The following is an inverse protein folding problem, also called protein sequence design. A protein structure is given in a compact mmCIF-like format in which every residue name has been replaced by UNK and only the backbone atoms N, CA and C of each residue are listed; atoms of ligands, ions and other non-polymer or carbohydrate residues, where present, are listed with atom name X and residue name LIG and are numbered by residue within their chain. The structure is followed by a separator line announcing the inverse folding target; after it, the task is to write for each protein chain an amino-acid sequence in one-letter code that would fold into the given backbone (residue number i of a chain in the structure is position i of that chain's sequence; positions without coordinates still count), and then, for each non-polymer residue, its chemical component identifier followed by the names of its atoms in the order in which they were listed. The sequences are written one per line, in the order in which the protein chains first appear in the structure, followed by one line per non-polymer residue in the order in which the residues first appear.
data_IF_486266233186
#
_entry.id   IF_486266233186
#
_cell.length_a   1.000
_cell.length_b   1.000
_cell.length_c   1.000
_cell.angle_alpha   90.00
_cell.angle_beta   90.00
_cell.angle_gamma   90.00
#
_symmetry.space_group_name_H-M   'P 1'
#
loop_
_entity.id
_entity.type
_entity.pdbx_description
1 polymer ?
#
# COMPACT_ATOMS: atom_id res chain seq x y z
N UNK A 1 -42.10 -33.11 9.80
CA UNK A 1 -41.31 -31.81 10.36
C UNK A 1 -39.77 -32.25 9.98
N UNK A 2 -39.17 -32.78 8.67
CA UNK A 2 -38.32 -33.36 8.49
C UNK A 2 -36.99 -32.19 7.95
N UNK A 3 -35.64 -32.01 8.65
CA UNK A 3 -34.89 -30.66 8.75
C UNK A 3 -34.41 -30.54 7.19
N UNK A 4 -33.95 -29.64 7.12
CA UNK A 4 -32.64 -29.40 5.86
C UNK A 4 -32.02 -27.87 6.68
N UNK A 5 -30.57 -28.45 7.19
CA UNK A 5 -29.46 -27.76 7.61
C UNK A 5 -28.47 -28.24 6.91
N UNK A 6 -28.62 -27.41 5.90
CA UNK A 6 -27.43 -28.21 4.77
C UNK A 6 -27.47 -27.29 3.25
N UNK A 7 -27.26 -26.01 3.86
CA UNK A 7 -25.89 -25.50 2.61
C UNK A 7 -24.66 -24.27 3.71
N UNK A 8 -24.22 -24.89 4.36
CA UNK A 8 -22.90 -24.10 4.86
C UNK A 8 -21.90 -24.77 3.83
N UNK A 9 -22.03 -23.24 2.68
CA UNK A 9 -21.23 -22.97 1.69
C UNK A 9 -19.58 -22.87 2.42
N UNK A 10 -18.91 -24.36 2.42
CA UNK A 10 -17.61 -24.85 2.51
C UNK A 10 -17.28 -23.47 1.22
N UNK A 11 -16.67 -22.83 1.34
CA UNK A 11 -15.97 -21.91 -0.04
C UNK A 11 -15.56 -22.94 -0.83
N UNK A 12 -15.60 -23.53 -1.90
CA UNK A 12 -15.06 -24.51 -2.60
C UNK A 12 -13.70 -24.67 -2.50
N UNK A 13 -12.90 -25.80 -2.83
CA UNK A 13 -11.48 -25.58 -2.61
C UNK A 13 -10.89 -24.72 -4.27
N UNK A 14 -11.91 -24.72 -5.53
CA UNK A 14 -11.59 -23.97 -6.48
C UNK A 14 -12.10 -22.65 -6.10
N UNK A 15 -12.75 -21.91 -5.20
CA UNK A 15 -12.62 -20.55 -4.19
C UNK A 15 -11.39 -20.48 -3.88
N UNK A 16 -10.91 -21.38 -3.22
CA UNK A 16 -9.69 -20.90 -2.31
C UNK A 16 -8.71 -20.94 -3.07
N UNK A 17 -8.64 -21.87 -4.28
CA UNK A 17 -7.30 -21.74 -4.98
C UNK A 17 -7.53 -20.12 -6.01
N UNK A 18 -8.29 -19.61 -6.32
CA UNK A 18 -8.37 -18.51 -7.36
C UNK A 18 -8.27 -17.28 -6.09
N UNK A 19 -8.53 -17.62 -4.37
CA UNK A 19 -7.73 -16.36 -3.40
C UNK A 19 -6.18 -16.43 -3.77
N UNK A 20 -5.67 -17.71 -3.40
CA UNK A 20 -4.27 -18.03 -3.18
C UNK A 20 -3.69 -17.73 -4.76
N UNK A 21 -4.34 -17.34 -5.97
CA UNK A 21 -3.50 -16.62 -7.31
C UNK A 21 -3.43 -15.52 -7.20
N UNK A 22 -5.11 -14.77 -6.34
CA UNK A 22 -5.57 -13.61 -6.64
C UNK A 22 -4.24 -12.70 -5.53
N UNK A 23 -3.91 -13.78 -4.55
CA UNK A 23 -3.00 -12.97 -3.04
C UNK A 23 -1.86 -13.32 -4.08
N UNK A 24 -0.78 -14.28 -4.34
CA UNK A 24 0.05 -14.01 -5.42
C UNK A 24 0.54 -12.95 -6.26
N UNK A 25 -0.30 -12.83 -6.95
CA UNK A 25 -0.50 -11.21 -7.86
C UNK A 25 -0.78 -10.17 -7.16
N UNK A 26 -1.32 -9.94 -5.76
CA UNK A 26 -0.88 -8.94 -5.30
C UNK A 26 0.53 -8.84 -4.79
N UNK A 27 0.58 -10.31 -4.22
CA UNK A 27 2.56 -9.86 -3.90
C UNK A 27 2.89 -9.13 -4.87
N UNK A 28 3.40 -10.10 -5.94
CA UNK A 28 4.26 -9.76 -7.13
C UNK A 28 4.08 -7.88 -7.62
N UNK A 29 2.67 -7.75 -7.48
CA UNK A 29 2.72 -6.39 -7.53
C UNK A 29 3.21 -5.49 -6.73
N UNK A 30 3.40 -5.51 -5.42
CA UNK A 30 4.25 -4.99 -3.85
C UNK A 30 5.83 -5.06 -4.68
N UNK A 31 5.91 -6.68 -5.04
CA UNK A 31 7.79 -6.74 -4.97
C UNK A 31 8.18 -6.29 -6.09
N UNK A 32 7.26 -5.87 -6.90
CA UNK A 32 7.41 -4.95 -8.11
C UNK A 32 7.60 -3.84 -8.04
N UNK A 33 6.45 -2.82 -7.23
CA UNK A 33 6.37 -1.21 -6.67
C UNK A 33 7.86 -1.56 -5.89
N UNK A 34 8.15 -2.44 -5.28
CA UNK A 34 9.77 -2.26 -4.26
C UNK A 34 11.19 -2.56 -5.53
N UNK A 35 10.97 -3.53 -6.02
CA UNK A 35 12.20 -4.12 -6.88
C UNK A 35 12.40 -2.32 -8.10
N UNK A 36 11.23 -1.81 -8.07
CA UNK A 36 11.46 -1.10 -9.62
C UNK A 36 11.98 0.64 -8.72
N UNK A 37 11.77 0.64 -7.25
CA UNK A 37 11.53 0.95 -6.74
C UNK A 37 10.33 3.01 -7.08
N UNK A 38 9.50 1.87 -7.42
CA UNK A 38 8.31 2.87 -7.96
C UNK A 38 8.02 4.14 -7.29
N UNK A 39 7.94 5.32 -7.41
CA UNK A 39 7.53 6.46 -7.06
C UNK A 39 6.11 6.64 -6.56
N UNK A 40 5.65 6.98 -5.42
CA UNK A 40 4.28 7.46 -4.72
C UNK A 40 4.40 8.10 -4.45
N UNK A 41 3.45 9.25 -5.75
CA UNK A 41 3.03 10.34 -4.66
C UNK A 41 2.20 10.44 -3.75
N UNK A 42 2.26 11.54 -3.06
CA UNK A 42 1.91 11.32 -1.67
C UNK A 42 1.29 12.58 -1.33
N UNK A 43 0.26 13.29 -0.93
CA UNK A 43 -0.15 14.30 -0.09
C UNK A 43 0.49 14.70 1.27
N UNK A 44 1.46 15.71 1.67
CA UNK A 44 1.54 16.40 2.97
C UNK A 44 0.44 16.36 3.40
N UNK A 45 -0.47 17.43 2.81
CA UNK A 45 -1.12 18.91 3.54
C UNK A 45 -0.95 20.16 2.92
N UNK A 46 -1.90 21.21 3.18
CA UNK A 46 -2.25 22.29 2.88
C UNK A 46 -1.96 22.23 0.99
N UNK A 47 -2.30 21.19 0.72
CA UNK A 47 -2.68 20.91 -0.66
C UNK A 47 -0.92 20.97 -1.68
N UNK A 48 0.00 20.21 -0.67
CA UNK A 48 1.10 20.13 -0.95
C UNK A 48 1.56 18.49 -1.22
N UNK A 49 2.70 18.29 -2.00
CA UNK A 49 2.85 17.00 -2.17
C UNK A 49 4.34 16.34 -2.25
N UNK A 50 4.51 14.98 -2.19
CA UNK A 50 5.92 14.40 -1.81
C UNK A 50 5.81 13.21 -2.85
N UNK A 51 7.10 13.12 -2.95
CA UNK A 51 7.36 11.54 -3.69
C UNK A 51 7.83 10.59 -2.41
N UNK A 52 7.38 9.43 -2.00
CA UNK A 52 7.52 8.35 -1.77
C UNK A 52 7.87 7.20 -1.80
N UNK A 53 9.08 6.09 -1.89
CA UNK A 53 9.88 4.79 -2.74
C UNK A 53 10.19 4.22 -1.73
N UNK A 54 9.90 2.75 -1.98
CA UNK A 54 10.65 1.67 -1.20
C UNK A 54 11.94 1.41 -1.39
N UNK A 55 12.92 1.03 -0.38
CA UNK A 55 14.07 0.94 -0.82
C UNK A 55 14.67 -0.59 -1.34
N UNK A 56 15.43 -0.89 -2.11
CA UNK A 56 15.63 -2.31 -2.55
C UNK A 56 15.69 -3.87 -2.01
N UNK A 57 16.19 -2.94 -1.02
CA UNK A 57 16.26 -4.15 0.02
C UNK A 57 15.03 -4.59 1.01
N UNK A 58 13.79 -3.93 0.59
CA UNK A 58 12.66 -4.45 1.64
C UNK A 58 11.64 -5.65 0.83
N UNK A 59 11.36 -6.51 1.79
CA UNK A 59 11.02 -7.74 1.42
C UNK A 59 9.16 -7.68 1.76
N UNK A 60 8.63 -8.62 0.90
CA UNK A 60 7.08 -8.61 1.01
C UNK A 60 6.88 -10.04 1.17
N UNK A 61 6.10 -10.16 1.94
CA UNK A 61 5.55 -11.85 2.41
C UNK A 61 3.67 -11.93 2.23
N UNK A 62 3.40 -12.84 2.41
CA UNK A 62 2.01 -12.81 2.34
C UNK A 62 1.37 -14.22 3.30
N UNK A 63 0.21 -13.57 3.68
CA UNK A 63 -0.69 -14.85 5.18
C UNK A 63 -2.22 -14.43 4.00
N UNK A 64 -2.91 -15.69 4.25
CA UNK A 64 -4.10 -15.88 4.00
C UNK A 64 -4.63 -16.88 5.01
N UNK A 65 -6.09 -16.16 5.57
CA UNK A 65 -6.71 -16.61 6.57
C UNK A 65 -7.65 -16.58 6.47
N UNK A 66 -8.33 -17.72 7.24
CA UNK A 66 -9.48 -18.01 7.18
C UNK A 66 -10.12 -17.12 8.26
N UNK A 67 -11.58 -16.34 7.90
CA UNK A 67 -12.47 -16.20 9.16
C UNK A 67 -13.32 -16.18 9.66
N UNK A 68 -14.19 -16.59 10.68
CA UNK A 68 -15.34 -17.04 11.59
C UNK A 68 -16.39 -15.83 10.42
N UNK A 69 -16.54 -15.17 9.80
CA UNK A 69 -17.14 -14.26 9.00
C UNK A 69 -17.86 -14.50 8.08
N UNK A 70 -19.45 -14.95 8.01
CA UNK A 70 -19.73 -14.83 6.82
C UNK A 70 -19.74 -14.13 5.34
N UNK A 71 -19.71 -13.20 5.78
CA UNK A 71 -19.82 -12.04 5.06
C UNK A 71 -17.91 -12.02 4.13
N UNK A 72 -16.67 -11.82 5.36
CA UNK A 72 -15.60 -12.21 4.73
C UNK A 72 -14.90 -13.25 5.40
N UNK A 73 -15.07 -14.61 4.58
CA UNK A 73 -14.50 -15.50 5.10
C UNK A 73 -12.96 -15.55 4.74
N UNK A 74 -12.44 -14.92 4.06
CA UNK A 74 -11.33 -14.97 3.82
C UNK A 74 -10.17 -13.84 4.33
N UNK A 75 -9.26 -13.67 4.33
CA UNK A 75 -8.72 -12.11 5.04
C UNK A 75 -7.30 -12.77 4.48
N UNK A 76 -7.05 -11.96 3.27
CA UNK A 76 -5.39 -11.38 2.56
C UNK A 76 -4.87 -10.75 3.59
N UNK A 77 -3.01 -10.79 3.62
CA UNK A 77 -2.09 -10.33 4.47
C UNK A 77 -1.43 -9.84 3.75
N UNK A 78 -0.97 -8.75 3.70
CA UNK A 78 0.57 -8.44 3.06
C UNK A 78 1.46 -7.88 4.20
N UNK A 79 3.04 -8.20 4.60
CA UNK A 79 3.52 -7.92 5.29
C UNK A 79 4.69 -7.46 4.54
N UNK A 80 4.91 -6.13 4.43
CA UNK A 80 6.13 -5.38 3.81
C UNK A 80 7.29 -4.92 5.55
N UNK A 81 8.32 -5.33 5.01
CA UNK A 81 9.53 -4.62 5.74
C UNK A 81 10.67 -4.45 4.85
N UNK A 82 10.99 -2.94 5.38
CA UNK A 82 12.05 -2.47 4.84
C UNK A 82 12.35 -1.12 4.62
N UNK A 83 13.21 -0.70 4.30
CA UNK A 83 13.48 0.92 3.99
C UNK A 83 12.67 1.65 3.30
N UNK A 84 12.45 3.07 3.46
CA UNK A 84 11.55 4.04 2.77
C UNK A 84 12.53 5.30 2.83
N UNK A 85 12.35 6.06 1.26
CA UNK A 85 12.89 7.22 1.14
C UNK A 85 11.61 8.20 0.55
N UNK A 86 11.95 9.27 0.86
CA UNK A 86 11.14 10.73 0.56
C UNK A 86 11.95 11.73 -0.30
N UNK A 87 11.63 12.47 -0.88
CA UNK A 87 11.68 13.82 -1.66
C UNK A 87 11.57 14.55 -1.24
N UNK A 88 10.70 14.83 0.20
CA UNK A 88 10.29 15.76 1.32
C UNK A 88 11.10 16.33 1.87
N UNK A 89 12.62 16.23 1.62
CA UNK A 89 13.45 16.88 2.19
C UNK A 89 14.74 17.07 1.10
N UNK A 90 14.26 17.39 -0.17
CA UNK A 90 14.87 17.64 -1.37
C UNK A 90 15.32 19.17 -1.54
N UNK A 91 16.82 19.54 -0.87
CA UNK A 91 16.15 21.08 -1.85
C UNK A 91 15.76 21.86 -2.93
N UNK A 92 15.36 20.85 -3.95
CA UNK A 92 14.36 21.74 -4.90
C UNK A 92 12.77 21.73 -4.37
N UNK A 93 12.17 20.85 -2.78
CA UNK A 93 11.20 21.15 -2.17
C UNK A 93 11.25 22.87 -2.21
N UNK A 94 9.50 22.84 -2.30
CA UNK A 94 9.20 24.34 -2.36
C UNK A 94 7.92 24.88 -1.75
N UNK A 95 7.29 24.21 -0.83
CA UNK A 95 6.17 24.41 -0.47
C UNK A 95 6.32 24.22 1.46
N UNK A 96 4.85 23.97 1.61
CA UNK A 96 4.68 24.22 2.98
C UNK A 96 5.76 22.79 3.70
N UNK A 97 6.23 23.29 4.79
CA UNK A 97 6.99 22.61 5.86
C UNK A 97 6.53 21.90 7.02
N UNK A 98 6.21 20.72 6.91
CA UNK A 98 5.49 20.03 7.82
C UNK A 98 6.72 19.40 9.25
N UNK A 99 6.45 19.39 10.21
CA UNK A 99 6.61 18.24 11.16
C UNK A 99 6.59 17.13 10.89
N UNK A 100 7.69 16.16 10.65
CA UNK A 100 7.17 14.88 10.81
C UNK A 100 6.73 14.52 11.96
N UNK A 101 6.57 12.94 12.37
CA UNK A 101 5.96 12.20 13.39
C UNK A 101 7.46 12.18 14.91
N UNK A 102 8.72 12.26 13.99
CA UNK A 102 9.69 12.38 14.55
C UNK A 102 10.48 13.59 14.59
N UNK A 103 9.39 14.71 14.71
CA UNK A 103 10.46 16.08 14.90
C UNK A 103 11.39 16.63 13.59
N UNK A 104 11.43 15.45 12.64
CA UNK A 104 12.18 15.92 11.42
C UNK A 104 11.20 17.05 10.82
N UNK A 105 11.70 17.93 9.90
CA UNK A 105 11.05 18.81 8.93
C UNK A 105 11.19 18.42 7.70
N UNK A 106 10.23 17.82 6.99
CA UNK A 106 9.79 17.67 5.70
C UNK A 106 9.53 19.22 4.66
N UNK A 107 9.96 19.33 3.88
CA UNK A 107 9.57 20.72 2.80
C UNK A 107 8.58 19.81 2.00
N UNK A 108 7.66 19.65 1.60
CA UNK A 108 6.54 18.96 0.51
C UNK A 108 7.17 20.26 -1.01
N UNK A 109 6.56 19.53 -1.92
CA UNK A 109 6.31 20.46 -3.65
C UNK A 109 4.78 21.65 -3.54
N UNK A 110 5.23 22.53 -3.77
CA UNK A 110 3.62 22.92 -3.95
C UNK A 110 2.76 22.33 -5.09
N UNK A 111 3.16 21.47 -6.01
CA UNK A 111 2.77 20.89 -7.46
C UNK A 111 2.75 19.24 -7.26
N UNK A 112 2.15 18.72 -7.97
CA UNK A 112 2.18 17.36 -8.39
C UNK A 112 3.59 16.73 -8.96
N UNK A 113 3.39 18.04 -10.41
CA UNK A 113 4.86 18.11 -11.06
C UNK A 113 6.11 18.29 -10.59
N UNK A 114 6.16 18.98 -9.81
CA UNK A 114 7.37 19.28 -9.42
C UNK A 114 7.87 18.35 -8.42
N UNK A 115 6.85 17.24 -7.71
CA UNK A 115 7.08 16.28 -6.34
C UNK A 115 7.67 15.18 -7.56
N UNK A 116 7.18 15.11 -8.52
CA UNK A 116 7.22 13.94 -9.31
C UNK A 116 8.73 14.49 -10.61
N UNK A 117 9.17 15.21 -11.09
CA UNK A 117 10.18 15.88 -11.45
C UNK A 117 11.42 15.77 -10.73
N UNK A 118 11.26 15.89 -9.21
CA UNK A 118 12.32 15.73 -8.60
C UNK A 118 12.83 13.97 -7.95
N UNK A 119 13.08 13.32 -8.97
CA UNK A 119 12.92 12.26 -8.85
C UNK A 119 14.68 11.67 -9.17
N UNK A 120 15.70 12.23 -8.88
CA UNK A 120 17.05 12.18 -9.06
C UNK A 120 17.33 11.59 -7.35
N UNK A 121 18.25 11.06 -7.10
CA UNK A 121 19.08 10.14 -6.11
C UNK A 121 19.04 11.37 -4.87
N UNK A 122 19.56 12.57 -5.34
CA UNK A 122 20.05 12.97 -4.08
C UNK A 122 18.94 13.96 -4.22
N UNK A 123 17.55 14.00 -4.18
CA UNK A 123 16.49 14.87 -3.89
C UNK A 123 15.84 13.61 -2.77
N UNK A 124 16.34 12.03 -3.04
CA UNK A 124 15.84 11.28 -1.82
C UNK A 124 16.30 11.35 -0.68
N UNK A 125 15.51 11.19 0.81
CA UNK A 125 16.00 10.96 2.03
C UNK A 125 15.58 9.75 2.40
N UNK A 126 16.16 8.96 2.99
CA UNK A 126 15.40 8.23 4.30
C UNK A 126 14.98 8.93 5.48
N UNK A 127 13.29 9.16 5.55
CA UNK A 127 13.07 9.92 6.74
C UNK A 127 13.24 9.32 7.93
N UNK A 128 13.33 8.14 7.65
CA UNK A 128 13.87 7.24 9.19
C UNK A 128 14.97 6.95 9.38
N UNK A 129 15.78 7.57 9.70
CA UNK A 129 17.77 6.92 9.33
C UNK A 129 17.47 6.07 10.43
N UNK A 130 18.01 4.45 9.24
CA UNK A 130 18.10 3.45 10.76
C UNK A 130 16.73 3.14 11.04
N UNK A 131 16.09 3.14 10.39
CA UNK A 131 14.28 2.19 11.58
C UNK A 131 14.14 1.76 9.94
N UNK A 132 14.17 -0.17 10.01
CA UNK A 132 13.19 -0.68 9.16
C UNK A 132 11.90 -0.43 9.62
N UNK A 133 11.30 -0.27 8.64
CA UNK A 133 9.40 0.36 8.87
C UNK A 133 8.69 -1.23 8.55
N UNK A 134 7.67 -1.60 9.15
CA UNK A 134 6.78 -2.82 8.92
C UNK A 134 5.77 -2.34 8.86
N UNK A 135 4.87 -3.23 7.33
CA UNK A 135 3.58 -2.88 7.25
C UNK A 135 2.50 -3.92 7.42
N UNK A 136 1.84 -3.89 8.08
CA UNK A 136 0.40 -4.80 7.78
C UNK A 136 -0.88 -4.60 6.63
N UNK A 137 -0.87 -5.13 5.66
CA UNK A 137 -1.50 -4.49 4.68
C UNK A 137 -3.27 -5.72 4.53
N UNK A 138 -3.88 -5.38 4.79
CA UNK A 138 -5.39 -6.44 4.64
C UNK A 138 -6.13 -6.39 3.44
N UNK A 139 -6.87 -6.83 2.97
CA UNK A 139 -7.50 -7.39 1.78
C UNK A 139 -8.38 -8.15 1.94
N UNK A 140 -9.75 -7.49 1.77
CA UNK A 140 -11.07 -8.47 1.76
C UNK A 140 -11.35 -9.29 0.53
N UNK A 141 -12.17 -10.37 0.55
CA UNK A 141 -12.78 -10.86 -0.84
C UNK A 141 -13.85 -10.55 -0.91
N UNK A 142 -14.45 -9.36 -2.30
CA UNK A 142 -15.64 -9.06 -2.40
C UNK A 142 -16.13 -9.20 -3.84
N UNK A 143 -17.08 -10.42 -3.97
CA UNK A 143 -17.09 -11.28 -5.15
C UNK A 143 -16.60 -11.95 -5.42
N UNK A 144 -15.68 -11.89 -6.53
CA UNK A 144 -14.40 -12.55 -6.87
C UNK A 144 -13.00 -11.79 -6.58
N UNK A 145 -13.22 -10.36 -6.66
CA UNK A 145 -12.30 -9.72 -6.39
C UNK A 145 -11.41 -9.44 -4.64
N UNK A 146 -10.12 -9.88 -5.14
CA UNK A 146 -9.38 -9.03 -3.61
C UNK A 146 -9.38 -7.83 -3.86
N UNK A 147 -9.73 -6.80 -2.31
CA UNK A 147 -9.84 -5.38 -2.48
C UNK A 147 -8.92 -4.85 -1.60
N UNK A 148 -8.41 -3.98 -1.11
CA UNK A 148 -7.78 -3.60 -0.01
C UNK A 148 -8.68 -3.01 0.96
N UNK A 149 -8.60 -3.45 1.92
CA UNK A 149 -9.49 -3.30 2.90
C UNK A 149 -8.83 -2.23 3.85
N UNK A 150 -7.62 -2.47 4.94
CA UNK A 150 -6.90 -1.44 5.80
C UNK A 150 -5.50 -1.58 5.37
N UNK A 151 -4.65 -1.26 6.58
CA UNK A 151 -3.48 -1.94 7.20
C UNK A 151 -3.65 -1.72 8.46
N UNK A 152 -2.24 -1.60 9.47
CA UNK A 152 -2.10 -1.16 9.97
C UNK A 152 -1.66 0.22 10.81
N UNK A 153 -1.73 0.63 12.09
CA UNK A 153 -1.77 2.42 12.06
C UNK A 153 -0.67 3.10 11.02
N UNK A 154 0.74 2.21 10.59
CA UNK A 154 1.95 2.66 10.14
C UNK A 154 1.72 2.74 8.28
N UNK A 155 0.92 1.74 8.33
CA UNK A 155 0.34 1.47 6.99
C UNK A 155 -0.46 2.96 6.79
N UNK A 156 -1.47 3.09 7.38
CA UNK A 156 -2.03 4.04 7.19
C UNK A 156 -2.25 5.32 7.46
N UNK A 157 -1.28 5.95 8.22
CA UNK A 157 -1.21 6.80 8.45
C UNK A 157 0.52 7.14 7.51
N UNK A 158 1.16 6.59 6.99
CA UNK A 158 2.55 6.39 5.93
C UNK A 158 2.32 6.31 4.56
N UNK A 159 0.90 5.77 4.13
CA UNK A 159 0.48 5.09 2.72
C UNK A 159 -1.23 5.73 2.70
N UNK A 160 -1.82 4.99 2.94
CA UNK A 160 -3.30 5.09 2.43
C UNK A 160 -4.39 6.15 2.94
N UNK A 161 -3.70 6.95 3.61
CA UNK A 161 -4.37 8.49 4.19
C UNK A 161 -4.33 9.18 2.91
N UNK A 162 -2.53 9.37 2.46
CA UNK A 162 -2.24 10.41 1.59
C UNK A 162 -2.60 9.87 0.41
N UNK A 163 -2.87 9.08 -0.04
CA UNK A 163 -2.97 8.32 -1.10
C UNK A 163 -4.73 8.39 -1.33
N UNK A 164 -5.73 8.31 -0.74
CA UNK A 164 -7.02 8.33 -1.05
C UNK A 164 -7.07 9.97 -1.39
N UNK A 165 -6.28 10.91 -0.91
CA UNK A 165 -6.81 12.25 -1.32
C UNK A 165 -6.31 12.84 -2.59
N UNK A 166 -5.49 11.77 -3.38
CA UNK A 166 -4.87 12.04 -4.79
C UNK A 166 -5.61 10.77 -5.67
N UNK A 167 -6.61 11.27 -6.46
CA UNK A 167 -7.74 10.64 -7.48
C UNK A 167 -6.73 9.78 -8.54
N UNK A 168 -5.34 10.61 -9.47
CA UNK A 168 -4.22 9.75 -10.10
C UNK A 168 -3.65 9.22 -9.70
N UNK A 169 -3.37 8.78 -7.97
CA UNK A 169 -2.71 7.29 -7.78
C UNK A 169 -4.04 6.70 -7.00
N UNK A 170 -4.95 6.49 -7.42
CA UNK A 170 -6.07 5.57 -7.03
C UNK A 170 -6.08 4.62 -8.35
N UNK A 171 -5.59 5.05 -9.45
CA UNK A 171 -4.94 4.12 -10.54
C UNK A 171 -3.90 4.02 -10.50
N UNK A 172 -2.65 4.01 -10.03
CA UNK A 172 -1.69 3.68 -10.19
C UNK A 172 -1.72 2.74 -8.57
N UNK A 173 -2.41 2.40 -8.19
CA UNK A 173 -2.94 1.50 -6.96
C UNK A 173 -4.00 0.36 -7.38
N UNK A 174 -5.21 1.02 -7.89
CA UNK A 174 -5.77 0.13 -8.70
C UNK A 174 -4.96 -0.62 -9.76
N UNK A 175 -3.76 -0.32 -10.60
CA UNK A 175 -2.98 -1.26 -11.33
C UNK A 175 -2.25 -2.37 -10.45
N UNK A 176 -1.57 -1.31 -9.04
CA UNK A 176 -0.84 -2.31 -8.23
C UNK A 176 -1.54 -2.78 -7.41
N UNK A 177 -2.65 -3.86 -7.02
CA UNK A 177 -3.83 -3.70 -6.31
C UNK A 177 -5.06 -4.53 -6.64
N UNK A 178 -5.49 -4.02 -7.45
CA UNK A 178 -6.54 -4.71 -8.49
C UNK A 178 -6.12 -5.64 -9.53
N UNK A 179 -5.79 -7.08 -8.99
CA UNK A 179 -5.60 -7.48 -10.29
C UNK A 179 -7.15 -8.04 -10.64
N UNK A 180 -7.22 -7.55 -11.30
CA UNK A 180 -9.42 -7.88 -11.78
C UNK A 180 -8.72 -9.14 -12.80
N UNK A 181 -9.23 -10.43 -12.01
CA UNK A 181 -9.48 -11.48 -13.15
C UNK A 181 -10.14 -11.27 -14.72
N UNK A 182 -8.77 -11.17 -15.41
CA UNK A 182 -9.70 -10.69 -16.93
C UNK A 182 -9.84 -12.59 -17.28
#
# INVERSE_FOLDING_TARGET
MVGSVAAMNSASADDQEKIVVAMRQIASAWQDAISSQRPLLMACGDNTFQVRRFLTDSTVSVDLRRTDSLMNPYLGIIFIQGGQESNGLSQRANGARMDTLNGNRVSCFKTKSDALSANELNDFSQEFLGSTIAYTVYYHLDGDVMKLNNGDDQFVRNFAYHLSNIKDNIQLWKDVLVSTFQ
#
